data_IF_627820333613
#
_entry.id   IF_627820333613
#
_cell.length_a   1.000
_cell.length_b   1.000
_cell.length_c   1.000
_cell.angle_alpha   90.00
_cell.angle_beta   90.00
_cell.angle_gamma   90.00
#
_symmetry.space_group_name_H-M   'P 1'
#
loop_
_entity.id
_entity.type
_entity.pdbx_description
1 polymer ?
#
# COMPACT_ATOMS: atom_id res chain seq x y z
N UNK A 1 26.17 3.60 -11.78
CA UNK A 1 26.79 5.11 -12.60
C UNK A 1 25.06 4.85 -13.62
N UNK A 2 24.21 5.84 -13.48
CA UNK A 2 22.68 5.78 -14.00
C UNK A 2 23.06 7.25 -14.89
N UNK A 3 22.51 6.11 -16.23
CA UNK A 3 23.15 7.52 -17.47
C UNK A 3 21.40 7.26 -18.05
N UNK A 4 20.90 8.24 -17.77
CA UNK A 4 19.38 9.20 -18.69
C UNK A 4 20.13 9.03 -20.33
N UNK A 5 19.02 8.85 -21.23
CA UNK A 5 19.66 9.21 -22.72
C UNK A 5 19.48 10.50 -22.36
N UNK A 6 21.49 10.55 -22.66
CA UNK A 6 21.66 12.13 -22.85
C UNK A 6 22.53 12.24 -23.83
N UNK A 7 21.96 13.46 -25.09
CA UNK A 7 22.24 13.74 -26.51
C UNK A 7 23.38 14.83 -26.21
N UNK A 8 24.67 15.27 -26.72
CA UNK A 8 25.68 16.07 -26.92
C UNK A 8 24.91 16.96 -27.82
N UNK A 9 24.60 18.47 -27.34
CA UNK A 9 24.22 19.20 -28.56
C UNK A 9 25.43 20.37 -28.34
N UNK A 10 26.36 20.52 -28.71
CA UNK A 10 26.60 21.28 -29.45
C UNK A 10 27.97 21.85 -28.59
N UNK A 11 29.38 22.21 -28.93
CA UNK A 11 30.61 22.48 -28.41
C UNK A 11 29.95 24.87 -28.38
N UNK A 12 29.69 25.01 -27.63
CA UNK A 12 30.20 26.82 -27.49
C UNK A 12 31.57 27.22 -27.42
N UNK A 13 32.15 28.09 -27.46
CA UNK A 13 33.81 28.50 -27.55
C UNK A 13 33.87 28.67 -26.49
N UNK A 14 33.46 28.33 -25.56
CA UNK A 14 34.15 28.18 -24.09
C UNK A 14 34.29 26.76 -23.33
N UNK A 15 34.63 25.34 -24.53
CA UNK A 15 35.10 24.26 -24.03
C UNK A 15 33.90 23.89 -23.03
N UNK A 16 32.82 24.46 -23.20
CA UNK A 16 31.25 23.72 -22.09
C UNK A 16 30.77 22.65 -22.84
N UNK A 17 30.25 21.40 -22.44
CA UNK A 17 29.63 20.41 -23.15
C UNK A 17 28.29 20.37 -22.24
N UNK A 18 27.30 21.02 -23.16
CA UNK A 18 25.96 20.95 -22.28
C UNK A 18 25.22 19.90 -22.95
N UNK A 19 25.20 18.73 -21.80
CA UNK A 19 24.67 17.68 -21.49
C UNK A 19 23.38 17.69 -21.46
N UNK A 20 22.24 17.83 -22.14
CA UNK A 20 20.75 16.75 -21.82
C UNK A 20 20.30 15.62 -21.63
N UNK A 21 19.82 15.25 -20.28
CA UNK A 21 19.79 14.13 -20.09
C UNK A 21 18.15 13.88 -19.90
N UNK A 22 17.59 13.64 -20.72
CA UNK A 22 15.98 13.03 -20.54
C UNK A 22 15.73 11.99 -20.09
N UNK A 23 14.12 11.77 -19.18
CA UNK A 23 13.73 10.66 -18.72
C UNK A 23 13.41 9.53 -20.18
N UNK A 24 13.51 8.42 -19.52
CA UNK A 24 13.11 7.21 -20.66
C UNK A 24 11.97 6.86 -20.43
N UNK A 25 11.52 6.79 -19.14
CA UNK A 25 10.67 5.69 -18.56
C UNK A 25 9.45 7.44 -17.86
N UNK A 26 8.29 7.32 -17.80
CA UNK A 26 7.71 8.00 -16.76
C UNK A 26 6.22 6.76 -16.18
N UNK A 27 5.73 7.41 -15.14
CA UNK A 27 4.06 6.81 -14.58
C UNK A 27 3.16 8.07 -14.79
N UNK A 28 2.46 7.89 -15.89
CA UNK A 28 1.50 9.07 -16.17
C UNK A 28 -0.17 8.41 -14.94
N UNK A 29 -0.03 9.56 -13.76
CA UNK A 29 -0.97 10.10 -12.74
C UNK A 29 -0.68 11.14 -12.29
N UNK A 30 -1.77 11.84 -12.28
CA UNK A 30 -2.73 13.37 -11.41
C UNK A 30 -2.04 13.55 -10.02
N UNK A 31 -2.05 12.10 -9.80
CA UNK A 31 -1.71 12.23 -7.94
C UNK A 31 -0.70 11.21 -7.26
N UNK A 32 0.06 10.71 -7.95
CA UNK A 32 1.93 9.96 -7.74
C UNK A 32 2.35 9.55 -8.65
N UNK A 33 3.33 9.85 -8.71
CA UNK A 33 4.62 9.95 -9.29
C UNK A 33 5.41 8.27 -9.31
N UNK A 34 4.85 7.23 -8.28
CA UNK A 34 4.95 5.93 -8.27
C UNK A 34 4.14 5.08 -8.13
N UNK A 35 3.15 5.36 -8.83
CA UNK A 35 1.88 4.23 -9.19
C UNK A 35 1.32 5.16 -10.57
N UNK A 36 1.20 4.70 -11.87
CA UNK A 36 0.52 5.05 -12.85
C UNK A 36 0.97 4.47 -14.04
N UNK A 37 0.19 4.89 -15.27
CA UNK A 37 -0.04 4.17 -16.68
C UNK A 37 1.67 3.94 -17.30
N UNK A 38 2.08 3.40 -17.10
CA UNK A 38 3.94 3.20 -18.24
C UNK A 38 4.04 4.06 -19.30
N UNK A 39 4.53 4.98 -19.43
CA UNK A 39 4.94 5.24 -20.96
C UNK A 39 6.71 4.87 -21.25
N UNK A 40 7.08 5.13 -22.25
CA UNK A 40 8.18 4.90 -22.21
C UNK A 40 8.82 6.17 -23.56
N UNK A 41 10.02 7.00 -23.88
CA UNK A 41 10.76 7.87 -24.70
C UNK A 41 11.25 7.33 -25.54
N UNK A 42 11.04 7.29 -26.60
CA UNK A 42 11.36 6.56 -27.79
C UNK A 42 11.62 7.33 -28.68
N UNK A 43 12.88 7.76 -29.42
CA UNK A 43 13.07 8.93 -30.51
C UNK A 43 12.06 10.63 -30.13
N UNK A 44 11.91 10.95 -29.08
CA UNK A 44 11.18 12.30 -28.42
C UNK A 44 9.62 12.25 -28.66
N UNK A 45 8.89 10.56 -29.13
CA UNK A 45 7.86 10.27 -29.01
C UNK A 45 7.83 9.22 -27.68
N UNK A 46 6.57 9.97 -26.74
CA UNK A 46 5.90 9.21 -25.53
C UNK A 46 4.90 7.78 -25.98
N UNK A 47 5.31 6.32 -25.89
CA UNK A 47 4.64 5.48 -26.19
C UNK A 47 4.06 5.14 -24.80
N UNK A 48 2.80 4.08 -24.58
CA UNK A 48 1.95 3.43 -23.62
C UNK A 48 2.96 2.25 -23.69
N UNK A 49 2.84 1.36 -22.61
CA UNK A 49 3.60 -0.04 -22.86
C UNK A 49 2.53 -0.42 -22.20
N UNK A 50 2.67 -1.90 -23.39
CA UNK A 50 1.92 -2.82 -23.61
C UNK A 50 2.00 -3.71 -22.29
N UNK A 51 0.94 -4.55 -22.09
CA UNK A 51 0.74 -5.46 -20.81
C UNK A 51 1.36 -6.74 -21.10
N UNK A 52 0.84 -7.21 -22.16
CA UNK A 52 1.33 -8.52 -23.06
C UNK A 52 2.42 -8.63 -23.19
N UNK A 53 3.23 -9.90 -22.14
CA UNK A 53 4.74 -10.44 -21.64
C UNK A 53 5.35 -9.10 -20.99
N UNK A 54 4.37 -8.08 -20.36
CA UNK A 54 4.90 -7.31 -19.22
C UNK A 54 4.94 -8.16 -17.80
N UNK A 55 6.34 -8.60 -17.54
CA UNK A 55 6.63 -9.69 -16.34
C UNK A 55 6.95 -8.89 -15.02
N UNK A 56 7.46 -9.32 -13.91
CA UNK A 56 8.02 -8.78 -12.93
C UNK A 56 9.00 -8.03 -13.16
N UNK A 57 10.31 -8.88 -13.93
CA UNK A 57 11.88 -9.00 -14.43
C UNK A 57 11.78 -7.12 -15.01
N UNK A 58 10.65 -6.80 -15.78
CA UNK A 58 10.02 -5.89 -16.58
C UNK A 58 9.97 -4.12 -15.30
N UNK A 59 9.03 -5.00 -14.60
CA UNK A 59 8.71 -4.02 -13.36
C UNK A 59 9.67 -3.87 -12.30
N UNK A 60 10.72 -4.40 -12.32
CA UNK A 60 11.93 -4.13 -11.30
C UNK A 60 13.17 -2.97 -11.57
N UNK A 61 13.03 -3.40 -13.03
CA UNK A 61 13.79 -2.24 -13.80
C UNK A 61 12.93 -1.02 -14.08
N UNK A 62 11.56 -1.01 -14.10
CA UNK A 62 11.04 0.32 -14.12
C UNK A 62 10.95 1.32 -12.57
N UNK A 63 10.63 0.56 -11.92
CA UNK A 63 10.26 0.94 -10.21
C UNK A 63 11.74 1.27 -9.65
N UNK A 64 13.16 0.37 -9.87
CA UNK A 64 13.98 0.63 -10.40
C UNK A 64 14.96 2.37 -10.99
N UNK A 65 14.47 2.45 -12.35
CA UNK A 65 15.16 3.64 -12.97
C UNK A 65 14.01 4.89 -12.48
N UNK A 66 13.09 4.76 -12.00
CA UNK A 66 12.31 5.74 -11.32
C UNK A 66 12.40 5.73 -9.90
N UNK A 67 13.49 5.46 -9.34
CA UNK A 67 13.98 5.53 -8.19
C UNK A 67 13.02 5.40 -7.06
N UNK A 68 11.81 5.01 -7.63
CA UNK A 68 10.50 4.27 -6.67
C UNK A 68 10.62 3.09 -6.06
N UNK A 69 11.86 2.68 -6.02
CA UNK A 69 11.54 1.10 -4.95
C UNK A 69 11.70 -0.16 -5.79
N UNK A 70 11.16 -1.26 -5.24
CA UNK A 70 10.43 -2.42 -5.72
C UNK A 70 9.21 -2.24 -6.50
N UNK A 71 8.65 -3.23 -6.87
CA UNK A 71 7.51 -3.35 -8.43
C UNK A 71 6.10 -3.43 -6.89
N UNK A 72 5.32 -3.27 -6.18
CA UNK A 72 4.30 -3.44 -5.99
C UNK A 72 3.14 -3.98 -6.26
N UNK A 73 2.86 -3.85 -7.60
CA UNK A 73 1.48 -4.90 -8.23
C UNK A 73 1.71 -3.90 -9.76
N UNK A 74 1.44 -4.43 -10.57
CA UNK A 74 1.18 -4.30 -11.76
C UNK A 74 -0.44 -5.22 -12.54
N UNK A 75 -0.76 -4.60 -13.42
CA UNK A 75 -1.87 -4.96 -14.49
C UNK A 75 -2.13 -4.33 -16.01
N UNK A 76 -2.60 -5.25 -16.72
CA UNK A 76 -3.08 -4.51 -17.83
C UNK A 76 -4.63 -4.14 -17.62
N UNK A 77 -4.63 -2.60 -18.49
CA UNK A 77 -5.47 -2.09 -18.60
C UNK A 77 -6.07 -1.80 -19.51
N UNK A 78 -7.12 -1.81 -20.12
CA UNK A 78 -7.49 -1.17 -21.73
C UNK A 78 -7.33 0.64 -21.49
N UNK A 79 -6.61 1.22 -22.27
CA UNK A 79 -6.57 2.47 -22.17
C UNK A 79 -6.86 2.34 -24.00
N UNK A 80 -7.34 3.62 -24.12
CA UNK A 80 -7.59 4.54 -25.63
C UNK A 80 -6.86 4.91 -26.13
N UNK A 81 -6.99 4.67 -27.49
CA UNK A 81 -6.00 4.93 -28.89
C UNK A 81 -4.82 5.88 -29.01
N UNK A 82 -4.05 5.10 -27.75
CA UNK A 82 -2.78 6.41 -27.95
C UNK A 82 -1.52 5.22 -28.78
N UNK A 83 -0.31 6.32 -29.17
CA UNK A 83 0.75 5.55 -29.26
C UNK A 83 1.07 4.24 -28.66
N UNK A 84 1.17 2.83 -29.05
CA UNK A 84 1.54 1.90 -28.05
C UNK A 84 3.31 1.46 -28.61
N UNK A 85 3.88 1.13 -27.95
CA UNK A 85 5.52 0.22 -27.60
C UNK A 85 4.81 -1.15 -27.91
N UNK A 86 4.15 -1.46 -29.28
CA UNK A 86 3.94 -2.90 -29.24
C UNK A 86 4.94 -4.23 -29.30
N UNK A 87 6.31 -3.82 -28.50
CA UNK A 87 7.03 -4.98 -28.63
C UNK A 87 7.19 -5.27 -27.32
N UNK A 88 7.33 -6.52 -26.42
CA UNK A 88 7.66 -7.50 -25.24
C UNK A 88 9.15 -6.89 -25.15
N UNK A 89 9.42 -6.33 -23.72
CA UNK A 89 10.72 -6.20 -23.07
C UNK A 89 10.77 -7.57 -22.33
N UNK A 90 12.04 -7.96 -22.60
CA UNK A 90 12.76 -9.66 -22.25
C UNK A 90 14.08 -8.74 -21.24
N UNK A 91 13.66 -8.47 -20.48
CA UNK A 91 14.44 -7.74 -18.82
C UNK A 91 15.04 -9.13 -18.10
N UNK A 92 16.27 -9.03 -17.95
CA UNK A 92 16.96 -10.14 -16.75
C UNK A 92 16.61 -9.37 -14.92
N UNK A 93 16.16 -8.08 -15.31
CA UNK A 93 15.59 -7.06 -13.64
C UNK A 93 17.31 -6.25 -12.92
N UNK A 94 18.21 -6.71 -14.26
CA UNK A 94 19.42 -6.01 -13.26
C UNK A 94 20.17 -4.54 -14.27
N UNK A 95 19.02 -4.30 -15.68
CA UNK A 95 19.11 -3.82 -16.60
C UNK A 95 19.29 -2.46 -16.15
N UNK A 96 20.27 -0.89 -16.35
CA UNK A 96 20.10 0.14 -15.67
C UNK A 96 18.67 0.63 -16.40
N UNK A 97 17.89 0.44 -17.29
CA UNK A 97 16.38 0.97 -17.14
C UNK A 97 15.92 0.47 -18.40
N UNK A 98 14.23 0.53 -18.87
CA UNK A 98 13.87 -0.36 -19.43
C UNK A 98 14.10 -0.62 -20.56
N UNK A 99 14.86 0.51 -21.51
CA UNK A 99 15.16 0.76 -23.15
C UNK A 99 16.50 0.00 -23.10
N UNK A 100 17.40 -0.50 -22.10
CA UNK A 100 18.48 -1.75 -22.19
C UNK A 100 18.28 -2.82 -22.45
N UNK A 101 16.73 -3.18 -22.13
CA UNK A 101 16.62 -4.46 -22.16
C UNK A 101 16.58 -5.01 -23.63
N UNK A 102 16.54 -6.24 -23.82
CA UNK A 102 16.45 -6.87 -25.08
C UNK A 102 14.77 -6.78 -25.35
N UNK A 103 14.68 -6.88 -26.49
CA UNK A 103 12.99 -6.35 -27.07
C UNK A 103 13.00 -7.35 -28.35
N UNK A 104 11.90 -7.62 -28.49
CA UNK A 104 11.02 -9.21 -29.16
C UNK A 104 11.13 -8.04 -30.90
N UNK A 105 11.18 -8.70 -31.51
CA UNK A 105 10.77 -8.14 -33.07
C UNK A 105 9.91 -8.02 -33.61
N UNK A 106 8.73 -8.55 -32.83
CA UNK A 106 7.45 -9.37 -32.95
C UNK A 106 6.07 -8.18 -32.09
N UNK A 107 5.34 -7.84 -32.92
CA UNK A 107 4.12 -7.16 -32.61
C UNK A 107 3.15 -8.03 -31.69
N UNK A 108 3.43 -8.22 -30.65
CA UNK A 108 2.41 -9.05 -29.32
C UNK A 108 1.49 -8.75 -28.82
N UNK A 109 1.09 -7.48 -28.75
CA UNK A 109 0.30 -6.62 -27.88
C UNK A 109 -1.49 -6.89 -28.73
N UNK A 110 -2.00 -7.18 -27.66
CA UNK A 110 -3.76 -6.90 -28.12
C UNK A 110 -3.65 -5.32 -27.80
N UNK A 111 -5.15 -5.13 -28.91
CA UNK A 111 -5.09 -3.41 -28.76
C UNK A 111 -5.75 -2.94 -27.61
N UNK A 112 -4.59 -1.87 -27.41
CA UNK A 112 -5.49 -1.28 -26.70
C UNK A 112 -5.03 -1.49 -25.04
N UNK A 113 -4.02 -2.77 -24.50
CA UNK A 113 -3.85 -3.09 -23.51
C UNK A 113 -2.96 -2.55 -23.05
N UNK A 114 -2.67 -1.61 -21.74
CA UNK A 114 -1.56 -0.60 -21.46
C UNK A 114 -1.18 -1.06 -20.02
N UNK A 115 -0.17 -1.40 -19.85
CA UNK A 115 0.32 -1.42 -18.02
C UNK A 115 0.07 -0.38 -16.97
N UNK A 116 -0.38 -0.61 -16.10
CA UNK A 116 -0.46 0.07 -14.92
C UNK A 116 0.36 -0.16 -14.02
N UNK A 117 1.56 0.46 -13.51
CA UNK A 117 2.50 0.17 -12.55
C UNK A 117 2.37 0.44 -11.37
N UNK A 118 2.76 0.30 -10.27
CA UNK A 118 2.79 0.83 -8.87
C UNK A 118 4.12 0.31 -8.11
N UNK A 119 4.80 1.21 -7.61
CA UNK A 119 5.93 0.84 -7.33
C UNK A 119 5.86 0.73 -5.33
N UNK A 120 6.67 0.03 -4.78
CA UNK A 120 6.52 0.72 -3.05
C UNK A 120 7.60 1.33 -3.22
N UNK A 121 7.37 1.96 -2.32
CA UNK A 121 8.01 3.02 -0.93
C UNK A 121 8.98 3.62 -0.76
N UNK A 122 9.22 4.94 -0.99
CA UNK A 122 10.63 5.42 -0.38
C UNK A 122 10.26 5.66 0.92
N UNK A 123 8.95 5.05 1.72
CA UNK A 123 8.78 4.72 3.13
C UNK A 123 7.40 3.71 3.22
N UNK A 124 8.02 3.29 4.57
CA UNK A 124 7.06 2.59 5.68
C UNK A 124 6.76 2.63 6.65
N UNK A 125 5.69 1.70 7.37
CA UNK A 125 6.04 1.86 9.18
C UNK A 125 5.99 0.46 9.21
N UNK A 126 7.15 -0.03 9.97
CA UNK A 126 7.45 -1.07 10.58
C UNK A 126 6.96 -1.57 11.68
N UNK A 127 6.07 -2.55 12.20
CA UNK A 127 5.17 -2.97 12.82
C UNK A 127 5.00 -4.34 13.11
N UNK A 128 5.05 -5.32 14.09
CA UNK A 128 4.82 -6.44 14.42
C UNK A 128 2.83 -6.69 13.76
N UNK A 129 2.49 -5.79 13.34
CA UNK A 129 0.68 -6.08 13.64
C UNK A 129 0.11 -5.19 12.75
N UNK A 130 0.40 -4.46 11.78
CA UNK A 130 0.73 -3.09 10.59
C UNK A 130 0.89 -2.91 9.95
N UNK A 131 0.73 -2.80 8.81
CA UNK A 131 1.49 -1.46 7.21
C UNK A 131 1.01 -0.44 7.58
N UNK A 132 -0.04 -0.38 8.78
CA UNK A 132 -0.41 0.97 8.67
C UNK A 132 -0.39 1.67 10.09
N UNK A 133 0.44 0.82 10.87
CA UNK A 133 0.75 1.03 11.93
C UNK A 133 2.65 1.01 12.40
N UNK A 134 2.98 1.74 13.25
CA UNK A 134 4.60 1.88 13.63
C UNK A 134 5.76 2.18 13.18
N UNK A 135 6.80 2.04 13.49
CA UNK A 135 8.24 2.89 13.23
C UNK A 135 8.12 3.31 11.88
N UNK A 136 7.95 4.47 11.60
CA UNK A 136 8.39 5.18 10.53
C UNK A 136 9.76 5.07 9.56
N UNK A 137 10.20 4.34 8.85
CA UNK A 137 11.58 3.83 7.67
C UNK A 137 11.37 4.47 6.33
N UNK A 138 12.56 5.14 6.19
CA UNK A 138 12.37 5.76 4.45
C UNK A 138 13.79 4.91 3.55
N UNK A 139 13.54 4.43 3.08
CA UNK A 139 14.57 4.14 1.84
C UNK A 139 15.15 5.29 1.14
N UNK A 140 16.61 5.22 1.72
CA UNK A 140 17.41 6.45 0.91
C UNK A 140 19.01 5.71 0.82
N UNK A 141 19.21 5.87 -0.68
CA UNK A 141 20.52 5.03 -1.24
C UNK A 141 20.39 3.51 -1.01
N UNK A 142 19.55 3.01 -1.16
CA UNK A 142 19.01 1.68 -0.67
C UNK A 142 19.18 1.14 0.45
N UNK A 143 19.27 2.25 1.65
CA UNK A 143 19.12 2.03 3.11
C UNK A 143 18.03 2.21 3.98
N UNK A 144 17.50 1.73 4.48
CA UNK A 144 16.50 1.86 5.51
C UNK A 144 16.66 2.47 6.59
N UNK A 145 16.53 3.34 7.09
CA UNK A 145 16.74 4.04 8.46
C UNK A 145 15.50 5.03 8.78
N UNK A 146 15.43 4.75 10.35
CA UNK A 146 14.51 5.89 10.82
C UNK A 146 14.15 7.09 10.63
N UNK A 147 13.07 7.77 10.51
CA UNK A 147 13.04 9.38 10.59
C UNK A 147 13.06 9.91 11.60
N UNK A 148 13.56 10.97 11.51
CA UNK A 148 13.56 12.29 12.98
C UNK A 148 13.47 13.74 12.61
N UNK A 149 13.15 14.46 12.81
CA UNK A 149 13.54 16.01 12.96
C UNK A 149 14.42 16.42 14.28
N UNK A 150 15.25 17.04 13.91
CA UNK A 150 16.58 18.23 14.45
C UNK A 150 15.90 19.03 15.60
N UNK A 151 14.30 20.13 15.14
CA UNK A 151 14.20 20.90 15.95
C UNK A 151 13.76 20.23 17.40
N UNK A 152 13.78 18.87 17.58
CA UNK A 152 12.92 18.59 18.64
C UNK A 152 13.91 18.82 19.83
N UNK A 153 15.06 19.43 20.14
CA UNK A 153 15.73 19.74 20.90
C UNK A 153 15.55 21.17 21.55
N UNK A 154 15.21 22.11 20.11
CA UNK A 154 15.74 23.41 20.33
C UNK A 154 14.25 24.55 20.38
N UNK A 155 13.58 23.51 19.54
CA UNK A 155 12.27 24.42 19.52
C UNK A 155 11.10 22.96 19.96
N UNK A 156 9.95 23.60 21.11
CA UNK A 156 9.12 22.61 21.45
C UNK A 156 7.68 22.92 20.65
N UNK A 157 8.02 22.76 19.48
CA UNK A 157 6.86 22.49 18.35
C UNK A 157 6.11 21.29 18.48
N UNK A 158 5.33 21.40 19.67
CA UNK A 158 4.74 19.93 19.78
C UNK A 158 3.93 19.38 18.47
N UNK A 159 3.93 19.66 17.39
CA UNK A 159 2.84 19.63 16.41
C UNK A 159 3.40 18.95 14.66
N UNK A 160 4.76 18.77 14.85
CA UNK A 160 5.42 18.15 13.42
C UNK A 160 4.85 16.84 13.33
N UNK A 161 4.94 16.11 14.85
CA UNK A 161 4.68 14.85 14.29
C UNK A 161 3.19 14.65 13.70
N UNK A 162 2.32 14.96 14.46
CA UNK A 162 1.12 15.20 13.73
C UNK A 162 0.56 15.55 12.49
N UNK A 163 1.83 16.29 11.69
CA UNK A 163 1.65 16.85 10.70
C UNK A 163 2.69 15.87 9.79
N UNK A 164 3.79 15.31 9.82
CA UNK A 164 4.36 14.12 9.37
C UNK A 164 3.35 13.09 9.17
N UNK A 165 2.80 12.69 10.65
CA UNK A 165 1.83 11.28 10.34
C UNK A 165 0.97 11.86 9.62
N UNK A 166 0.01 12.57 9.37
CA UNK A 166 -0.73 12.91 8.15
C UNK A 166 -0.35 13.03 6.62
N UNK A 167 1.02 13.04 6.31
CA UNK A 167 1.51 13.10 5.48
C UNK A 167 1.65 11.70 4.85
N UNK A 168 2.14 10.77 5.83
CA UNK A 168 2.68 9.80 6.18
C UNK A 168 1.07 8.35 5.82
N UNK A 169 0.49 8.72 6.46
CA UNK A 169 -0.89 8.21 6.37
C UNK A 169 -1.70 8.03 4.99
N UNK A 170 -1.57 9.29 4.81
CA UNK A 170 -2.25 9.90 3.29
C UNK A 170 -1.37 9.00 2.12
N UNK A 171 -0.17 9.25 1.88
CA UNK A 171 0.50 8.30 0.85
C UNK A 171 0.54 6.62 1.18
N UNK A 172 0.51 6.69 2.43
CA UNK A 172 0.33 4.98 2.57
C UNK A 172 -0.78 4.64 2.38
N UNK A 173 -2.27 5.31 2.12
CA UNK A 173 -3.63 5.31 2.14
C UNK A 173 -4.11 4.68 3.21
N UNK A 174 -3.41 4.94 4.49
CA UNK A 174 -4.00 4.19 5.96
C UNK A 174 -5.37 5.24 6.13
N UNK A 175 -5.50 5.75 5.79
CA UNK A 175 -6.16 6.99 5.96
C UNK A 175 -6.25 7.93 6.93
N UNK A 176 -6.75 8.47 8.06
CA UNK A 176 -6.61 9.26 8.55
C UNK A 176 -5.42 9.04 9.66
N UNK A 177 -4.56 10.41 10.73
CA UNK A 177 -4.16 9.87 11.93
C UNK A 177 -4.91 9.72 13.07
N UNK A 178 -4.32 8.58 13.61
CA UNK A 178 -4.89 8.30 15.25
C UNK A 178 -4.41 8.73 16.23
N UNK A 179 -3.25 8.19 16.29
CA UNK A 179 -1.98 8.50 17.09
C UNK A 179 -0.73 8.58 16.45
N UNK A 180 0.50 9.34 17.03
CA UNK A 180 1.62 9.86 16.43
C UNK A 180 2.58 10.07 17.89
N UNK A 181 3.83 9.39 18.05
CA UNK A 181 4.40 9.39 19.19
C UNK A 181 6.13 9.14 18.84
N UNK A 182 6.61 9.63 19.70
CA UNK A 182 8.56 9.76 19.64
C UNK A 182 9.07 8.28 20.88
N UNK A 183 9.80 7.75 20.11
CA UNK A 183 9.99 6.98 21.36
C UNK A 183 11.18 6.76 20.97
N UNK A 184 11.59 5.82 22.58
CA UNK A 184 12.90 5.73 23.02
C UNK A 184 13.19 4.32 22.85
N UNK A 185 14.55 3.74 21.97
CA UNK A 185 14.82 2.80 21.71
C UNK A 185 16.42 2.43 22.47
N UNK A 186 16.74 3.14 23.20
CA UNK A 186 17.68 2.72 24.32
C UNK A 186 19.17 2.53 23.56
N UNK A 187 19.34 2.95 22.44
CA UNK A 187 20.47 2.49 21.57
C UNK A 187 20.90 3.67 20.28
N UNK A 188 21.84 4.13 19.77
CA UNK A 188 22.26 4.66 19.08
C UNK A 188 22.25 4.15 17.68
N UNK A 189 21.33 4.61 16.54
CA UNK A 189 21.23 4.40 15.67
C UNK A 189 21.37 5.05 14.17
N UNK A 190 21.90 4.74 13.45
CA UNK A 190 21.72 6.40 12.22
C UNK A 190 20.21 6.28 11.78
N UNK A 191 19.92 7.81 11.73
CA UNK A 191 18.50 8.29 11.08
C UNK A 191 18.72 8.95 9.86
N UNK A 192 17.56 8.79 9.23
CA UNK A 192 17.25 10.17 8.53
C UNK A 192 16.87 11.21 8.83
N UNK A 193 17.71 12.89 8.64
CA UNK A 193 17.00 13.94 8.72
C UNK A 193 16.19 13.96 8.11
N UNK A 194 15.11 15.10 8.61
CA UNK A 194 13.90 15.74 7.70
C UNK A 194 13.65 16.93 8.40
N UNK A 195 13.76 17.71 7.64
CA UNK A 195 13.15 19.37 8.27
C UNK A 195 11.49 19.69 8.32
N UNK A 196 11.08 19.87 9.44
CA UNK A 196 9.82 19.82 9.62
C UNK A 196 9.06 21.36 9.17
N UNK A 197 9.85 22.07 8.44
CA UNK A 197 9.65 23.56 8.02
C UNK A 197 9.06 23.47 6.80
N UNK A 198 9.93 22.29 5.81
CA UNK A 198 9.40 21.94 4.24
C UNK A 198 7.57 21.91 4.29
N UNK A 199 6.93 20.94 5.27
CA UNK A 199 5.60 20.41 5.37
C UNK A 199 4.70 20.90 5.01
N UNK A 200 5.20 22.74 5.34
CA UNK A 200 4.20 24.09 4.66
C UNK A 200 4.08 24.39 3.07
N UNK A 201 5.03 23.42 2.53
CA UNK A 201 4.92 23.71 1.01
C UNK A 201 5.27 22.17 0.10
N UNK A 202 5.86 21.29 0.68
CA UNK A 202 5.88 19.86 0.11
C UNK A 202 5.01 18.90 -0.27
N UNK A 203 4.65 18.50 -1.47
CA UNK A 203 3.48 17.28 -1.24
C UNK A 203 4.60 16.07 -1.14
N UNK A 204 5.58 15.68 -0.69
CA UNK A 204 5.70 14.80 -0.30
C UNK A 204 7.19 14.48 0.59
N UNK A 205 7.28 13.28 1.57
CA UNK A 205 7.95 13.52 2.37
C UNK A 205 9.73 13.53 2.04
N UNK A 206 10.04 12.85 1.01
CA UNK A 206 11.25 12.67 0.04
C UNK A 206 11.89 14.28 -0.32
N UNK A 207 11.12 14.98 -0.22
CA UNK A 207 11.67 16.39 -0.59
C UNK A 207 11.95 17.39 0.75
N UNK A 208 11.38 16.90 1.87
CA UNK A 208 11.91 17.42 3.20
C UNK A 208 13.17 16.38 3.57
N UNK A 209 13.95 15.54 3.17
CA UNK A 209 14.98 14.93 3.58
C UNK A 209 16.16 16.00 3.33
N UNK A 210 17.26 16.18 4.45
CA UNK A 210 18.43 17.16 4.16
C UNK A 210 19.50 15.72 4.04
N UNK A 211 20.48 15.58 2.94
CA UNK A 211 21.15 14.36 3.08
C UNK A 211 22.51 14.72 3.84
N UNK A 212 22.53 15.79 4.61
CA UNK A 212 23.73 16.19 5.56
C UNK A 212 24.23 15.52 6.55
N UNK A 213 25.45 14.59 6.68
CA UNK A 213 25.85 14.19 7.74
C UNK A 213 24.81 12.74 8.35
N UNK A 214 25.41 11.91 8.40
CA UNK A 214 25.20 10.47 9.59
C UNK A 214 24.47 10.69 10.94
N UNK A 215 23.46 11.65 11.27
CA UNK A 215 22.89 11.63 12.10
C UNK A 215 23.09 10.37 12.76
N UNK A 216 22.89 10.07 14.33
CA UNK A 216 22.44 9.00 15.13
C UNK A 216 21.84 9.72 16.34
N UNK A 217 20.47 8.89 15.93
CA UNK A 217 19.46 8.92 17.74
C UNK A 217 18.98 7.82 18.09
N UNK A 218 18.69 7.99 19.64
CA UNK A 218 17.76 6.68 20.00
C UNK A 218 16.42 7.10 19.85
N UNK A 219 16.00 7.87 19.08
CA UNK A 219 14.25 8.48 19.35
C UNK A 219 13.66 7.74 17.68
N UNK A 220 12.89 7.25 17.61
CA UNK A 220 12.14 7.13 16.38
C UNK A 220 10.60 7.79 16.47
N UNK A 221 10.31 8.02 15.03
CA UNK A 221 8.73 8.12 15.20
C UNK A 221 8.15 7.12 14.80
N UNK A 222 7.09 7.15 15.52
CA UNK A 222 5.74 5.61 15.88
C UNK A 222 4.28 7.07 14.85
N UNK A 223 4.08 5.92 13.73
CA UNK A 223 2.80 6.81 13.70
C UNK A 223 1.79 5.72 13.24
N UNK A 224 0.70 5.83 14.11
CA UNK A 224 -0.51 4.97 13.55
C UNK A 224 -1.82 5.67 13.35
N UNK A 225 -2.20 4.82 11.75
CA UNK A 225 -3.07 5.34 10.94
C UNK A 225 -4.33 4.65 11.67
N UNK A 226 -5.90 5.55 11.17
CA UNK A 226 -6.86 5.02 11.21
C UNK A 226 -6.71 3.33 10.95
N UNK A 227 -6.32 2.84 9.81
CA UNK A 227 -6.18 1.44 9.57
C UNK A 227 -7.63 1.30 8.82
N UNK A 228 -6.98 1.10 7.44
CA UNK A 228 -8.69 0.63 6.60
C UNK A 228 -8.71 -0.99 6.86
N UNK A 229 -8.99 -1.25 7.68
CA UNK A 229 -9.40 -2.65 8.16
C UNK A 229 -10.65 -2.91 7.33
N UNK A 230 -9.90 -4.37 6.45
CA UNK A 230 -10.94 -4.87 5.38
C UNK A 230 -12.09 -5.64 5.93
N UNK A 231 -13.11 -5.14 5.75
CA UNK A 231 -14.50 -5.07 6.23
C UNK A 231 -14.67 -6.80 5.94
N UNK A 232 -14.95 -7.29 7.44
CA UNK A 232 -15.17 -8.72 7.80
C UNK A 232 -16.26 -9.27 6.48
N UNK A 233 -15.38 -10.78 6.43
CA UNK A 233 -16.81 -11.49 5.35
C UNK A 233 -17.78 -12.59 6.69
N UNK A 234 -19.06 -12.18 5.97
CA UNK A 234 -20.05 -13.18 7.15
C UNK A 234 -20.78 -14.36 6.34
N UNK A 235 -20.31 -15.62 6.39
CA UNK A 235 -21.23 -16.57 5.09
C UNK A 235 -21.57 -17.98 6.82
N UNK A 236 -22.90 -18.69 5.90
CA UNK A 236 -23.80 -19.75 6.93
C UNK A 236 -23.13 -20.81 6.03
N UNK A 237 -22.90 -21.90 6.97
CA UNK A 237 -22.64 -23.36 6.08
C UNK A 237 -23.70 -24.12 7.40
N UNK A 238 -24.05 -25.17 6.93
CA UNK A 238 -24.56 -25.44 5.33
C UNK A 238 -25.10 -24.09 4.70
N UNK A 239 -25.33 -24.03 3.62
CA UNK A 239 -25.79 -22.94 2.50
C UNK A 239 -26.66 -23.75 1.70
N UNK A 240 -27.75 -23.94 2.24
CA UNK A 240 -29.11 -24.39 1.03
C UNK A 240 -29.27 -23.30 0.28
N UNK A 241 -29.45 -23.92 -1.08
CA UNK A 241 -29.28 -23.05 -2.12
C UNK A 241 -30.58 -21.67 -2.18
N UNK A 242 -30.59 -20.66 -3.06
CA UNK A 242 -30.91 -19.45 -2.49
C UNK A 242 -30.09 -18.00 -1.49
N UNK A 243 -29.18 -17.67 -2.20
CA UNK A 243 -28.65 -16.35 -1.37
C UNK A 243 -29.69 -15.29 -2.32
N UNK A 244 -31.09 -15.24 -1.70
CA UNK A 244 -31.85 -14.06 -1.98
C UNK A 244 -31.74 -12.62 -1.25
N UNK A 245 -31.08 -11.56 -1.32
CA UNK A 245 -30.81 -10.64 -0.50
C UNK A 245 -30.35 -10.93 0.77
N UNK A 246 -29.50 -11.31 0.88
CA UNK A 246 -28.84 -11.18 2.42
C UNK A 246 -29.43 -11.98 3.40
N UNK A 247 -30.86 -12.30 2.84
CA UNK A 247 -31.60 -13.53 3.62
C UNK A 247 -31.07 -14.86 3.57
N UNK A 248 -30.84 -15.64 4.95
CA UNK A 248 -30.54 -17.37 4.99
C UNK A 248 -31.54 -18.17 5.19
N UNK A 249 -32.25 -18.84 4.66
CA UNK A 249 -33.09 -20.19 4.84
C UNK A 249 -31.66 -21.25 6.06
N UNK A 250 -32.43 -21.64 7.15
CA UNK A 250 -31.88 -22.43 7.87
C UNK A 250 -32.89 -23.30 8.10
N UNK A 251 -32.78 -24.84 8.07
CA UNK A 251 -33.67 -25.87 8.66
C UNK A 251 -33.89 -26.10 9.87
N UNK A 252 -34.94 -25.87 10.61
CA UNK A 252 -35.30 -26.28 11.81
C UNK A 252 -34.72 -27.57 12.19
N UNK A 253 -34.46 -27.16 13.52
CA UNK A 253 -33.65 -28.59 13.86
C UNK A 253 -32.21 -28.62 13.07
N UNK A 254 -31.82 -28.36 12.51
CA UNK A 254 -30.43 -28.77 11.50
C UNK A 254 -29.12 -28.32 12.42
N UNK A 255 -28.30 -28.59 12.43
CA UNK A 255 -26.80 -27.36 12.83
C UNK A 255 -26.20 -26.95 11.39
N UNK A 256 -25.89 -25.63 11.96
CA UNK A 256 -25.37 -23.98 11.02
C UNK A 256 -24.37 -24.05 12.09
N UNK A 257 -23.37 -23.33 11.35
CA UNK A 257 -22.43 -22.37 11.67
C UNK A 257 -22.32 -20.84 10.78
N UNK A 258 -22.27 -19.84 11.62
CA UNK A 258 -21.72 -18.40 11.24
C UNK A 258 -20.10 -18.87 11.08
N UNK A 259 -19.67 -18.61 9.69
CA UNK A 259 -18.21 -18.32 9.17
C UNK A 259 -18.01 -16.71 9.48
N UNK A 260 -17.56 -16.36 10.52
CA UNK A 260 -16.52 -14.53 10.44
C UNK A 260 -15.14 -15.37 9.77
N UNK A 261 -14.83 -14.16 8.31
CA UNK A 261 -13.56 -14.23 7.98
C UNK A 261 -13.02 -13.05 7.48
N UNK A 262 -12.12 -12.98 7.28
CA UNK A 262 -11.05 -11.41 7.23
C UNK A 262 -9.79 -11.98 6.19
N UNK A 263 -9.65 -10.94 5.17
CA UNK A 263 -8.07 -11.50 4.49
C UNK A 263 -7.33 -11.23 5.07
N UNK A 264 -6.19 -12.11 4.55
CA UNK A 264 -5.13 -11.54 5.82
C UNK A 264 -4.41 -10.40 5.55
N UNK A 265 -4.21 -9.84 6.57
CA UNK A 265 -4.07 -8.32 6.75
C UNK A 265 -2.93 -8.41 8.16
N UNK A 266 -3.42 -8.95 8.80
CA UNK A 266 -2.67 -8.54 9.84
C UNK A 266 -2.80 -10.14 11.10
N UNK A 267 -1.80 -10.38 11.59
CA UNK A 267 -1.71 -11.70 12.37
C UNK A 267 -2.72 -10.98 13.86
N UNK A 268 -3.24 -11.93 14.24
CA UNK A 268 -4.38 -12.09 15.01
C UNK A 268 -5.71 -11.81 15.18
N UNK A 269 -6.06 -10.85 16.30
CA UNK A 269 -7.15 -9.94 16.48
C UNK A 269 -7.80 -10.99 16.97
N UNK A 270 -9.74 -10.72 17.23
CA UNK A 270 -10.72 -11.50 17.77
C UNK A 270 -11.98 -10.89 16.66
N UNK A 271 -12.82 -12.04 16.86
CA UNK A 271 -14.27 -12.05 16.14
C UNK A 271 -15.40 -11.91 16.86
N UNK A 272 -15.82 -10.81 16.82
CA UNK A 272 -16.86 -10.70 17.71
C UNK A 272 -18.30 -11.05 16.92
N UNK A 273 -19.40 -11.97 16.82
CA UNK A 273 -20.83 -12.42 16.17
C UNK A 273 -21.66 -11.83 17.17
N UNK A 274 -22.60 -10.61 16.72
CA UNK A 274 -23.36 -9.87 17.30
C UNK A 274 -24.77 -10.58 16.95
N UNK A 275 -25.51 -10.96 17.48
CA UNK A 275 -27.25 -11.37 17.45
C UNK A 275 -28.06 -10.44 17.49
N UNK A 276 -28.97 -9.70 16.65
CA UNK A 276 -29.75 -9.14 17.01
C UNK A 276 -31.45 -9.88 16.72
N UNK A 277 -32.42 -9.81 17.51
CA UNK A 277 -34.09 -10.11 17.21
C UNK A 277 -34.69 -9.00 18.16
N UNK A 278 -36.10 -9.31 17.88
CA UNK A 278 -36.98 -8.08 17.97
C UNK A 278 -36.90 -8.57 20.33
N UNK A 279 -36.32 -9.26 20.45
CA UNK A 279 -36.65 -9.38 22.04
C UNK A 279 -35.15 -9.75 22.93
N UNK A 280 -34.28 -9.86 21.91
CA UNK A 280 -32.67 -10.31 22.75
C UNK A 280 -31.39 -9.76 21.91
N UNK A 281 -30.69 -9.35 22.66
CA UNK A 281 -29.57 -9.04 21.85
C UNK A 281 -28.41 -10.18 22.14
N UNK A 282 -27.56 -11.27 21.48
CA UNK A 282 -26.47 -11.54 21.85
C UNK A 282 -25.11 -11.41 21.33
N UNK A 283 -23.94 -11.44 22.25
CA UNK A 283 -22.49 -11.47 21.72
C UNK A 283 -21.58 -12.98 21.76
N UNK A 284 -21.32 -13.18 20.84
CA UNK A 284 -20.20 -13.99 20.94
C UNK A 284 -18.77 -13.88 20.68
N UNK A 285 -17.76 -13.92 21.32
CA UNK A 285 -16.42 -13.49 21.02
C UNK A 285 -15.52 -14.65 20.54
N UNK A 286 -14.62 -14.73 19.73
CA UNK A 286 -13.78 -15.66 19.42
C UNK A 286 -12.38 -15.12 19.39
N UNK A 287 -11.24 -15.80 19.93
CA UNK A 287 -10.06 -15.08 19.46
C UNK A 287 -9.80 -15.95 18.19
N UNK A 288 -8.75 -15.02 17.26
CA UNK A 288 -8.64 -15.76 15.63
C UNK A 288 -6.92 -16.04 15.73
N UNK A 289 -6.40 -17.62 15.40
CA UNK A 289 -5.22 -17.82 15.58
C UNK A 289 -4.72 -17.91 13.72
N UNK A 290 -5.89 -18.13 13.08
CA UNK A 290 -6.00 -17.99 11.23
C UNK A 290 -7.23 -17.01 11.19
N UNK A 291 -6.78 -16.17 10.30
CA UNK A 291 -8.13 -15.24 9.81
C UNK A 291 -9.58 -15.21 9.52
N UNK A 292 -10.47 -16.31 10.49
CA UNK A 292 -11.52 -16.66 10.42
C UNK A 292 -11.69 -17.33 11.62
N UNK A 293 -13.39 -17.07 11.96
CA UNK A 293 -13.89 -17.82 13.19
C UNK A 293 -15.23 -18.31 12.68
N UNK A 294 -15.13 -19.42 13.73
CA UNK A 294 -16.43 -20.18 13.32
C UNK A 294 -17.23 -20.69 14.61
N UNK A 295 -18.38 -20.11 14.36
CA UNK A 295 -19.77 -20.05 15.55
C UNK A 295 -20.44 -21.02 15.30
N UNK A 296 -20.60 -22.12 16.24
CA UNK A 296 -21.23 -22.98 15.70
C UNK A 296 -22.74 -23.33 17.07
N UNK A 297 -23.67 -23.68 15.94
CA UNK A 297 -25.00 -23.92 16.80
C UNK A 297 -25.62 -25.34 16.23
N UNK A 298 -25.88 -26.09 17.57
CA UNK A 298 -25.88 -27.33 16.99
C UNK A 298 -27.48 -27.68 17.25
N UNK A 299 -28.50 -26.56 17.00
CA UNK A 299 -29.97 -26.68 16.80
C UNK A 299 -30.59 -25.37 16.01
N UNK A 300 -30.76 -25.52 15.06
CA UNK A 300 -31.73 -24.29 14.53
C UNK A 300 -33.22 -24.36 15.25
N UNK A 301 -33.12 -22.97 15.82
CA UNK A 301 -34.65 -22.79 16.85
C UNK A 301 -35.21 -21.45 16.24
N UNK A 302 -36.46 -20.98 16.63
CA UNK A 302 -37.22 -19.40 16.42
C UNK A 302 -36.11 -18.74 16.99
N UNK A 303 -35.89 -18.96 18.38
CA UNK A 303 -34.41 -17.76 19.12
C UNK A 303 -33.71 -17.44 18.19
N UNK A 304 -32.94 -18.72 16.97
CA UNK A 304 -32.16 -17.86 16.23
C UNK A 304 -32.06 -16.86 15.12
N UNK A 305 -33.76 -17.00 14.50
CA UNK A 305 -34.31 -15.91 13.67
C UNK A 305 -34.08 -14.67 13.69
N UNK A 306 -32.93 -14.00 13.17
CA UNK A 306 -32.82 -12.37 13.36
C UNK A 306 -32.10 -12.16 12.70
N UNK A 307 -31.34 -11.08 12.74
CA UNK A 307 -29.88 -10.19 11.93
C UNK A 307 -28.08 -10.74 12.79
N UNK A 308 -27.62 -10.96 12.12
CA UNK A 308 -26.33 -11.34 12.28
C UNK A 308 -25.13 -10.07 11.74
N UNK A 309 -24.30 -9.90 12.35
CA UNK A 309 -23.28 -9.49 11.91
C UNK A 309 -21.50 -9.57 12.76
N UNK A 310 -21.07 -10.14 12.08
CA UNK A 310 -19.44 -9.75 12.63
C UNK A 310 -18.69 -8.58 12.48
N UNK A 311 -18.60 -8.16 13.76
CA UNK A 311 -17.26 -7.30 14.09
C UNK A 311 -15.51 -7.89 14.08
N UNK A 312 -14.97 -7.46 13.67
CA UNK A 312 -13.72 -7.76 13.90
C UNK A 312 -12.83 -7.19 14.37
N UNK A 313 -12.00 -7.31 15.67
CA UNK A 313 -11.44 -6.44 16.52
C UNK A 313 -9.65 -6.66 16.51
N UNK A 314 -9.04 -5.44 16.22
CA UNK A 314 -7.48 -5.61 16.49
C UNK A 314 -7.21 -4.80 17.33
N UNK A 315 -5.99 -5.39 17.89
CA UNK A 315 -5.30 -4.45 18.82
C UNK A 315 -4.08 -4.57 18.26
N UNK A 316 -3.12 -3.30 18.20
CA UNK A 316 -2.13 -2.26 17.23
C UNK A 316 -1.53 -1.64 17.95
N UNK A 317 -0.41 -2.10 18.31
CA UNK A 317 0.40 -0.75 20.02
C UNK A 317 -0.80 -0.37 20.64
N UNK A 318 -1.34 -1.17 21.44
CA UNK A 318 -2.16 -0.61 22.20
C UNK A 318 -3.50 0.39 21.83
N UNK A 319 -3.98 0.48 20.68
CA UNK A 319 -4.47 0.89 20.06
C UNK A 319 -5.63 -0.22 19.71
N UNK A 320 -7.07 0.17 19.90
CA UNK A 320 -8.00 -1.08 19.40
C UNK A 320 -8.96 -0.68 18.00
N UNK A 321 -8.77 -1.41 17.00
CA UNK A 321 -9.67 -1.49 15.92
C UNK A 321 -10.49 -1.93 15.54
N UNK A 322 -11.45 -1.93 14.84
CA UNK A 322 -12.47 -2.44 14.40
C UNK A 322 -13.24 -2.35 13.11
N UNK A 323 -13.82 -3.40 12.72
CA UNK A 323 -14.40 -3.60 11.50
C UNK A 323 -15.53 -4.74 11.28
N UNK A 324 -16.86 -3.65 10.85
CA UNK A 324 -18.54 -4.50 10.85
C UNK A 324 -18.43 -5.10 9.63
N UNK A 325 -18.68 -5.99 9.30
CA UNK A 325 -19.33 -6.84 8.23
C UNK A 325 -20.78 -6.39 7.55
N UNK A 326 -20.71 -6.79 6.59
CA UNK A 326 -22.03 -6.81 6.13
C UNK A 326 -23.44 -7.81 7.32
N UNK A 327 -24.63 -7.20 7.06
CA UNK A 327 -25.34 -8.09 7.87
C UNK A 327 -26.17 -9.09 7.07
N UNK A 328 -26.46 -10.25 7.64
CA UNK A 328 -27.25 -11.09 7.18
C UNK A 328 -28.19 -11.75 8.09
N UNK A 329 -29.63 -11.71 7.45
CA UNK A 329 -30.88 -12.05 8.65
C UNK A 329 -30.69 -13.48 8.14
N UNK A 330 -31.23 -14.30 8.96
CA UNK A 330 -31.38 -15.86 9.24
C UNK A 330 -33.26 -16.13 9.42
N UNK A 331 -33.63 -16.83 8.46
CA UNK A 331 -34.69 -17.33 8.50
C UNK A 331 -35.27 -18.74 8.28
#
# INVERSE_FOLDING_TARGET
MYLFQCDTQHETSSGVIEITCSDSVRLENRFNLCSGRLQVKWNQVWSSVCSDGFDLQDAEVVCRELGCGSPWRFKGELYGEAPEWSTEFLCGGHESGLLHCDHSDRDTCSPGTTITLTCSGAMRLVGNSSTCAGELQMKVHAEWRPVVDDDWYLNRDQNWTSVVAAVVCSQLKCGSVVASDVEDFGSKRPVWWIESSCFQSAASLQNCLGLTDVYQTIYSLQVVCSDLLVQPNISVSPSHDEVQQQKVKVLMGSNFSIICSTRPQYPGGSFQLVFTSSSTTFNYVLPTVTHWAVFLFPAAEDLHRGTYTCIYHLNVFSYNFSSTSQSIYLI
#
